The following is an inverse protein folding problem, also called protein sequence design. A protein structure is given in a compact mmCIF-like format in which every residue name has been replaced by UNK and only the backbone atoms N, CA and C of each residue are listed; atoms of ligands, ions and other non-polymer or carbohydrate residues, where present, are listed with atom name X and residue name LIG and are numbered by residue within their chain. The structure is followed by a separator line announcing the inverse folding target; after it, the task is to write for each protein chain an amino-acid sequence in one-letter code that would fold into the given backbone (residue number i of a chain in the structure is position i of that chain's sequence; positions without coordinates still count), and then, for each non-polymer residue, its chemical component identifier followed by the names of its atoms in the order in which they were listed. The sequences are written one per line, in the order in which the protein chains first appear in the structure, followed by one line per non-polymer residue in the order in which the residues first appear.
data_IF_860955209366
#
_entry.id   IF_860955209366
#
_cell.length_a   1.000
_cell.length_b   1.000
_cell.length_c   1.000
_cell.angle_alpha   90.00
_cell.angle_beta   90.00
_cell.angle_gamma   90.00
#
_symmetry.space_group_name_H-M   'P 1'
#
loop_
_entity.id
_entity.type
_entity.pdbx_description
1 polymer ?
#
# COMPACT_ATOMS: atom_id res chain seq x y z
N UNK A 1 22.26 -32.06 8.91
CA UNK A 1 21.79 -30.36 9.01
C UNK A 1 21.18 -30.27 7.22
N UNK A 2 20.01 -30.76 7.30
CA UNK A 2 19.15 -30.45 6.40
C UNK A 2 18.57 -29.12 6.35
N UNK A 3 19.14 -28.64 5.03
CA UNK A 3 18.92 -27.35 4.34
C UNK A 3 17.57 -26.60 4.30
N UNK A 4 16.84 -25.57 4.67
CA UNK A 4 15.28 -25.65 4.47
C UNK A 4 15.41 -25.55 3.16
N UNK A 5 14.49 -26.12 2.42
CA UNK A 5 13.93 -26.21 1.01
C UNK A 5 13.40 -24.87 0.67
N UNK A 6 13.97 -24.05 0.46
CA UNK A 6 13.39 -22.92 -0.34
C UNK A 6 11.90 -23.06 -1.10
N UNK A 7 11.03 -22.60 -0.24
CA UNK A 7 9.24 -22.76 -1.04
C UNK A 7 9.50 -21.99 -2.26
N UNK A 8 9.96 -21.94 -3.41
CA UNK A 8 9.76 -21.30 -4.91
C UNK A 8 8.19 -21.57 -4.78
N UNK A 9 8.06 -20.30 -4.22
CA UNK A 9 6.42 -19.76 -4.58
C UNK A 9 6.24 -19.61 -6.04
N UNK A 10 5.08 -20.73 -6.03
CA UNK A 10 4.88 -21.34 -7.44
C UNK A 10 3.82 -19.98 -8.13
N UNK A 11 4.16 -19.43 -8.99
CA UNK A 11 3.48 -18.09 -9.67
C UNK A 11 2.81 -18.62 -10.11
N UNK A 12 1.56 -18.24 -9.42
CA UNK A 12 0.26 -18.24 -9.48
C UNK A 12 -0.43 -17.62 -11.11
N UNK A 13 -1.10 -17.75 -11.36
CA UNK A 13 -1.95 -17.51 -12.38
C UNK A 13 -3.15 -17.02 -12.01
N UNK A 14 -3.47 -15.18 -11.79
CA UNK A 14 -4.83 -15.09 -11.32
C UNK A 14 -5.20 -14.62 -12.65
N UNK A 15 -6.85 -14.37 -12.26
CA UNK A 15 -7.98 -14.57 -13.05
C UNK A 15 -9.15 -13.49 -12.55
N UNK A 16 -10.15 -13.04 -13.86
CA UNK A 16 -11.03 -12.74 -12.95
C UNK A 16 -11.85 -13.04 -12.06
N UNK A 17 -11.79 -14.30 -11.52
CA UNK A 17 -12.56 -14.89 -10.65
C UNK A 17 -11.64 -14.11 -9.08
N UNK A 18 -10.72 -13.87 -8.73
CA UNK A 18 -9.61 -13.25 -8.32
C UNK A 18 -9.54 -11.89 -7.95
N UNK A 19 -10.54 -11.75 -8.98
CA UNK A 19 -10.18 -9.92 -8.75
C UNK A 19 -11.77 -9.74 -7.69
N UNK A 20 -11.70 -8.42 -6.72
CA UNK A 20 -12.63 -7.86 -6.47
C UNK A 20 -13.58 -7.43 -7.05
N UNK A 21 -13.22 -6.48 -8.29
CA UNK A 21 -14.12 -5.58 -9.12
C UNK A 21 -13.34 -5.85 -10.46
N UNK A 22 -13.97 -5.63 -11.24
CA UNK A 22 -13.54 -5.98 -12.83
C UNK A 22 -14.44 -5.01 -13.78
N UNK A 23 -13.52 -5.05 -15.05
CA UNK A 23 -14.89 -3.65 -15.98
C UNK A 23 -13.85 -2.82 -16.00
N UNK A 24 -15.26 -1.67 -16.06
CA UNK A 24 -14.46 -0.02 -17.07
C UNK A 24 -14.82 0.65 -15.67
N UNK A 25 -15.87 0.43 -15.40
CA UNK A 25 -16.56 1.58 -13.96
C UNK A 25 -16.05 1.97 -12.75
N UNK A 26 -15.01 1.13 -12.61
CA UNK A 26 -13.89 1.36 -11.05
C UNK A 26 -12.80 1.43 -11.61
N UNK A 27 -12.14 2.55 -10.00
CA UNK A 27 -11.21 3.06 -10.15
C UNK A 27 -10.49 2.40 -9.69
N UNK A 28 -8.82 2.20 -10.15
CA UNK A 28 -7.72 1.64 -10.01
C UNK A 28 -7.10 2.33 -8.99
N UNK A 29 -6.82 3.44 -9.15
CA UNK A 29 -5.64 4.20 -8.30
C UNK A 29 -5.72 4.09 -6.97
N UNK A 30 -4.36 3.69 -6.47
CA UNK A 30 -3.78 3.00 -4.86
C UNK A 30 -4.33 1.40 -4.95
N UNK A 31 -4.97 0.82 -5.87
CA UNK A 31 -4.97 -0.44 -5.74
C UNK A 31 -4.24 -1.53 -6.37
N UNK A 32 -4.30 -2.45 -5.77
CA UNK A 32 -3.35 -3.79 -6.55
C UNK A 32 -4.50 -3.92 -7.84
N UNK A 33 -3.74 -3.84 -9.29
CA UNK A 33 -4.02 -4.87 -10.51
C UNK A 33 -3.90 -5.72 -10.42
N UNK A 34 -4.62 -6.69 -11.20
CA UNK A 34 -4.38 -7.58 -12.23
C UNK A 34 -4.24 -7.59 -13.60
N UNK A 35 -3.00 -7.57 -14.37
CA UNK A 35 -2.57 -7.33 -15.74
C UNK A 35 -3.23 -9.07 -16.79
N UNK A 36 -3.35 -8.74 -17.68
CA UNK A 36 -3.66 -10.25 -18.46
C UNK A 36 -2.41 -10.69 -18.64
N UNK A 37 -2.52 -12.09 -19.09
CA UNK A 37 -1.75 -13.57 -19.07
C UNK A 37 -0.69 -13.05 -19.97
N UNK A 38 -1.89 -12.54 -21.28
CA UNK A 38 -1.13 -12.59 -22.53
C UNK A 38 -0.25 -11.32 -22.76
N UNK A 39 -0.08 -10.49 -21.94
CA UNK A 39 0.78 -9.47 -21.89
C UNK A 39 2.38 -9.64 -22.12
N UNK A 40 2.78 -10.87 -21.61
CA UNK A 40 4.09 -11.09 -21.49
C UNK A 40 4.38 -12.46 -21.65
N UNK A 41 4.31 -12.85 -23.51
CA UNK A 41 4.58 -14.33 -23.91
C UNK A 41 5.71 -14.44 -23.54
N UNK A 42 5.70 -15.85 -22.55
CA UNK A 42 7.18 -16.92 -22.52
C UNK A 42 7.20 -16.72 -20.64
N UNK A 43 6.59 -15.71 -20.26
CA UNK A 43 6.86 -15.46 -18.62
C UNK A 43 5.42 -15.67 -17.61
N UNK A 44 5.37 -16.03 -17.08
CA UNK A 44 4.13 -16.15 -16.08
C UNK A 44 4.48 -15.52 -14.99
N UNK A 45 5.41 -14.45 -15.12
CA UNK A 45 6.09 -13.64 -14.12
C UNK A 45 5.56 -12.29 -13.97
N UNK A 46 4.48 -12.29 -13.07
CA UNK A 46 4.33 -10.88 -12.16
C UNK A 46 2.80 -9.95 -13.07
N UNK A 47 1.66 -10.84 -12.66
CA UNK A 47 0.76 -9.98 -13.33
C UNK A 47 0.41 -8.88 -11.78
N UNK A 48 0.97 -9.01 -11.00
CA UNK A 48 0.16 -8.20 -9.48
C UNK A 48 1.40 -6.71 -9.85
N UNK A 49 0.28 -5.32 -10.25
CA UNK A 49 0.81 -4.34 -9.66
C UNK A 49 0.35 -3.52 -9.18
N UNK A 50 0.81 -2.58 -8.47
CA UNK A 50 0.12 -1.65 -7.27
C UNK A 50 0.20 -0.46 -8.52
N UNK A 51 -1.32 -0.08 -8.71
CA UNK A 51 -2.01 1.24 -9.88
C UNK A 51 -1.43 2.32 -8.65
N UNK A 52 -0.45 3.33 -9.44
CA UNK A 52 -0.26 4.27 -8.97
C UNK A 52 -0.78 6.00 -9.58
N UNK A 53 -1.72 5.44 -10.77
CA UNK A 53 -2.86 6.63 -11.34
C UNK A 53 -2.48 6.33 -13.21
N UNK A 54 -2.83 7.40 -13.42
CA UNK A 54 -2.92 7.50 -15.40
C UNK A 54 -4.23 7.87 -15.50
N UNK A 55 -4.47 8.01 -17.09
CA UNK A 55 -5.86 8.64 -17.34
C UNK A 55 -6.80 7.43 -17.48
N UNK A 56 -6.34 6.52 -17.47
CA UNK A 56 -6.94 4.69 -17.58
C UNK A 56 -7.54 4.62 -16.62
N UNK A 57 -6.75 4.87 -15.31
CA UNK A 57 -7.46 4.47 -13.82
C UNK A 57 -8.49 4.75 -13.49
N UNK A 58 -8.59 6.20 -13.90
CA UNK A 58 -10.54 6.66 -13.48
C UNK A 58 -11.47 5.85 -14.03
N UNK A 59 -12.84 5.38 -13.93
CA UNK A 59 -14.00 4.75 -14.71
C UNK A 59 -14.33 5.06 -16.06
N UNK A 60 -14.77 4.26 -16.69
CA UNK A 60 -14.92 4.39 -18.03
C UNK A 60 -13.60 4.90 -19.02
N UNK A 61 -11.92 4.87 -18.68
CA UNK A 61 -11.37 5.38 -19.03
C UNK A 61 -10.61 4.47 -20.23
N UNK A 62 -11.84 3.63 -21.45
CA UNK A 62 -11.18 2.48 -21.96
C UNK A 62 -9.98 2.83 -22.73
N UNK A 63 -9.55 4.51 -23.65
CA UNK A 63 -8.33 3.83 -24.40
C UNK A 63 -7.12 4.69 -23.57
N UNK A 64 -7.19 4.54 -22.44
CA UNK A 64 -6.13 5.81 -21.68
C UNK A 64 -5.11 4.38 -20.82
N UNK A 65 -4.23 4.99 -20.84
CA UNK A 65 -3.02 4.51 -19.79
C UNK A 65 -3.32 4.28 -18.61
N UNK A 66 -2.83 3.52 -17.80
CA UNK A 66 -2.42 2.78 -16.74
C UNK A 66 -0.84 3.09 -16.22
N UNK A 67 -0.54 3.70 -15.13
CA UNK A 67 0.97 3.20 -14.54
C UNK A 67 0.53 2.31 -13.47
N UNK A 68 1.85 1.10 -13.33
CA UNK A 68 1.67 0.58 -12.08
C UNK A 68 2.96 0.19 -11.81
N UNK A 69 3.44 0.22 -10.35
CA UNK A 69 4.64 -0.68 -9.56
C UNK A 69 4.55 -2.48 -9.61
N UNK A 70 5.35 -2.84 -10.24
CA UNK A 70 5.81 -4.32 -10.14
C UNK A 70 6.00 -5.02 -8.85
N UNK A 71 4.67 -5.67 -8.71
CA UNK A 71 5.23 -6.28 -6.69
C UNK A 71 5.97 -7.16 -6.73
N UNK A 72 6.53 -7.63 -7.88
CA UNK A 72 7.86 -8.51 -7.68
C UNK A 72 9.36 -8.08 -7.47
N UNK A 73 9.82 -6.60 -8.49
CA UNK A 73 10.90 -6.06 -9.07
C UNK A 73 10.32 -4.60 -8.60
N UNK A 74 9.54 -3.98 -7.86
CA UNK A 74 9.57 -2.57 -8.42
C UNK A 74 9.20 -1.67 -9.31
N UNK A 75 9.50 -2.14 -10.39
CA UNK A 75 9.66 -1.82 -12.22
C UNK A 75 8.40 -1.15 -12.11
N UNK A 76 8.62 0.00 -12.83
CA UNK A 76 7.32 0.89 -13.30
C UNK A 76 6.66 0.85 -14.39
N UNK A 77 5.53 0.20 -14.90
CA UNK A 77 4.99 -0.28 -16.11
C UNK A 77 3.80 0.74 -16.48
N UNK A 78 3.60 0.63 -18.06
CA UNK A 78 2.68 1.62 -18.52
C UNK A 78 1.51 0.19 -19.22
N UNK A 79 0.30 0.21 -18.84
CA UNK A 79 -0.86 -0.82 -19.27
C UNK A 79 -2.06 0.34 -20.22
N UNK A 80 -2.40 -0.58 -20.85
CA UNK A 80 -4.00 -0.22 -21.37
C UNK A 80 -4.85 -0.26 -20.59
N UNK A 81 -5.82 0.46 -20.24
CA UNK A 81 -7.21 0.13 -19.48
C UNK A 81 -7.48 -1.42 -19.78
N UNK A 82 -7.41 -1.87 -21.15
CA UNK A 82 -8.12 -3.28 -21.55
C UNK A 82 -7.19 -4.20 -21.37
N UNK A 83 -5.68 -4.20 -20.77
CA UNK A 83 -4.85 -4.85 -20.16
C UNK A 83 -5.25 -4.93 -19.04
N UNK A 84 -6.15 -4.90 -18.30
CA UNK A 84 -5.90 -4.76 -16.69
C UNK A 84 -7.39 -5.89 -16.42
N UNK A 85 -7.30 -7.07 -15.79
CA UNK A 85 -8.31 -7.18 -15.68
C UNK A 85 -9.07 -7.15 -14.72
N UNK A 86 -8.90 -7.23 -13.04
CA UNK A 86 -9.71 -6.28 -12.27
C UNK A 86 -8.52 -5.77 -11.42
N UNK A 87 -8.88 -5.44 -10.08
CA UNK A 87 -8.21 -5.19 -8.57
C UNK A 87 -8.26 -6.62 -7.96
N UNK A 88 -7.16 -6.48 -7.40
CA UNK A 88 -7.05 -8.45 -7.03
C UNK A 88 -7.94 -8.03 -5.39
N UNK A 89 -8.47 -8.96 -4.74
CA UNK A 89 -9.18 -9.39 -3.89
C UNK A 89 -7.74 -9.74 -2.44
N UNK A 90 -7.82 -8.47 -1.67
CA UNK A 90 -6.81 -8.16 -0.95
C UNK A 90 -5.71 -9.18 -0.02
N UNK A 91 -7.33 -10.44 0.10
CA UNK A 91 -6.31 -11.80 0.70
C UNK A 91 -5.93 -12.51 0.57
N UNK A 92 -5.94 -12.59 -1.49
CA UNK A 92 -4.97 -13.00 -2.08
C UNK A 92 -3.55 -12.83 -3.03
N UNK A 93 -3.39 -11.51 -2.11
CA UNK A 93 -1.71 -11.02 -2.03
C UNK A 93 -0.99 -12.06 -1.77
N UNK A 94 0.01 -12.24 -2.36
CA UNK A 94 1.28 -13.49 -2.08
C UNK A 94 2.15 -12.28 -1.14
N UNK A 95 2.61 -13.22 0.02
CA UNK A 95 3.13 -12.31 1.30
C UNK A 95 4.95 -11.50 0.89
N UNK A 96 5.26 -12.07 -0.56
CA UNK A 96 6.60 -11.39 -1.42
C UNK A 96 6.07 -10.12 -1.61
N UNK A 97 4.64 -10.02 -2.35
CA UNK A 97 3.78 -9.08 -3.15
C UNK A 97 3.81 -7.80 -2.17
N UNK A 98 3.58 -8.93 -0.50
CA UNK A 98 3.29 -7.40 0.41
C UNK A 98 4.24 -6.64 0.51
N UNK A 99 5.17 -7.54 0.77
CA UNK A 99 6.59 -6.87 1.15
C UNK A 99 6.98 -5.89 0.10
N UNK A 100 6.72 -6.14 -0.90
CA UNK A 100 7.24 -5.15 -2.44
C UNK A 100 6.42 -4.04 -1.93
N UNK A 101 5.14 -3.86 -1.69
CA UNK A 101 3.80 -3.40 -1.36
C UNK A 101 4.61 -2.30 -0.61
N UNK A 102 4.95 -2.78 0.60
CA UNK A 102 5.12 -2.08 1.89
C UNK A 102 6.27 -0.57 1.83
N UNK A 103 7.40 -1.31 0.57
CA UNK A 103 8.08 -0.49 0.27
C UNK A 103 7.38 0.92 -0.77
N UNK A 104 6.55 1.06 -1.56
CA UNK A 104 5.86 2.06 -2.12
C UNK A 104 5.77 3.16 -1.54
N UNK A 105 5.90 4.33 -1.99
CA UNK A 105 5.17 5.32 -0.79
C UNK A 105 4.23 5.92 -1.75
N UNK A 106 3.54 6.64 -0.96
CA UNK A 106 2.27 7.51 -1.39
C UNK A 106 2.08 8.07 -2.97
N UNK A 107 0.68 7.57 -3.43
CA UNK A 107 0.86 8.76 -4.29
C UNK A 107 0.83 10.48 -4.09
N UNK A 108 1.63 11.19 -4.99
CA UNK A 108 2.21 12.49 -4.63
C UNK A 108 2.59 12.71 -3.77
N UNK A 109 3.51 12.10 -3.37
CA UNK A 109 4.61 11.64 -1.88
C UNK A 109 5.48 12.65 -3.10
N UNK A 110 5.93 13.62 -2.24
CA UNK A 110 7.24 14.59 -1.96
C UNK A 110 8.11 13.93 -2.40
N UNK A 111 9.44 14.75 -3.26
CA UNK A 111 10.73 13.73 -3.52
C UNK A 111 11.26 13.61 -1.85
N UNK A 112 12.27 13.02 -2.13
CA UNK A 112 12.87 13.41 -0.88
C UNK A 112 14.14 14.06 -0.55
N UNK A 113 14.40 14.65 -2.26
CA UNK A 113 15.72 15.47 -2.09
C UNK A 113 15.14 16.98 -1.78
N UNK A 114 15.55 17.37 -1.17
CA UNK A 114 15.67 18.85 -0.27
C UNK A 114 13.97 18.62 0.95
N UNK A 115 13.31 17.75 1.15
CA UNK A 115 12.34 17.53 1.84
C UNK A 115 12.55 16.51 2.77
N UNK A 116 12.81 16.88 4.04
CA UNK A 116 13.02 16.20 5.59
C UNK A 116 11.70 15.06 6.03
N UNK A 117 12.13 13.72 6.10
CA UNK A 117 11.18 13.28 6.67
C UNK A 117 10.33 13.27 8.09
N UNK A 118 9.51 13.14 7.85
CA UNK A 118 8.35 13.57 9.44
C UNK A 118 8.16 12.47 10.39
N UNK A 119 7.98 12.04 9.10
CA UNK A 119 7.33 9.99 9.43
C UNK A 119 8.32 8.93 9.15
N UNK A 120 8.36 7.97 9.49
CA UNK A 120 8.56 6.36 9.36
C UNK A 120 7.35 5.49 9.18
N UNK A 121 6.92 5.24 7.79
CA UNK A 121 5.64 4.17 7.57
C UNK A 121 6.33 2.61 7.51
N UNK A 122 5.83 1.37 8.43
CA UNK A 122 6.06 0.08 8.53
C UNK A 122 4.86 -1.05 7.84
N UNK A 123 5.48 -1.83 6.84
CA UNK A 123 4.08 -2.45 7.43
C UNK A 123 4.65 -4.17 7.31
N UNK A 124 3.66 -4.94 7.99
CA UNK A 124 4.39 -6.38 8.87
C UNK A 124 3.14 -7.58 8.50
N UNK A 125 3.72 -8.59 8.03
CA UNK A 125 3.28 -9.58 7.83
C UNK A 125 2.83 -10.33 9.50
N UNK A 126 1.67 -11.07 9.09
CA UNK A 126 1.20 -12.05 10.25
C UNK A 126 2.21 -12.53 11.17
N UNK A 127 3.21 -13.13 10.35
CA UNK A 127 4.21 -13.80 11.51
C UNK A 127 5.50 -12.65 11.66
N UNK A 128 5.68 -11.53 11.43
CA UNK A 128 5.97 -10.26 12.06
C UNK A 128 7.04 -10.06 11.30
N UNK A 129 7.65 -10.60 9.79
CA UNK A 129 8.16 -10.66 8.92
C UNK A 129 7.81 -8.99 8.25
N UNK A 130 8.56 -7.88 8.12
CA UNK A 130 8.60 -6.56 7.38
C UNK A 130 9.97 -6.18 6.73
N UNK A 131 9.38 -5.30 5.41
CA UNK A 131 10.40 -4.90 4.62
C UNK A 131 11.32 -3.60 5.23
N UNK A 132 12.06 -2.83 4.62
CA UNK A 132 12.35 -1.54 5.25
C UNK A 132 11.20 -0.34 5.11
N UNK A 133 10.94 0.45 6.34
CA UNK A 133 10.19 1.66 6.52
C UNK A 133 10.25 2.56 4.95
N UNK A 134 9.23 3.49 5.06
CA UNK A 134 9.60 4.46 3.70
C UNK A 134 9.66 5.69 4.66
N UNK A 135 10.12 6.50 3.85
CA UNK A 135 10.13 7.78 4.37
C UNK A 135 9.11 9.13 4.29
N UNK A 136 8.32 9.66 4.57
CA UNK A 136 7.05 10.38 5.19
C UNK A 136 7.15 11.56 5.20
N UNK A 137 7.48 12.59 4.08
CA UNK A 137 7.27 13.84 4.42
C UNK A 137 6.70 15.07 4.95
N UNK A 138 5.39 14.40 5.44
CA UNK A 138 4.14 15.15 6.17
C UNK A 138 3.07 14.14 6.58
N UNK A 139 2.26 14.74 7.70
CA UNK A 139 1.35 13.96 8.12
C UNK A 139 0.23 13.62 6.96
N UNK A 140 -0.13 14.49 6.00
CA UNK A 140 -0.71 13.96 5.03
C UNK A 140 -0.08 12.52 3.82
N UNK A 141 1.02 12.42 3.93
CA UNK A 141 2.06 11.27 3.71
C UNK A 141 1.85 9.80 4.44
N UNK A 142 1.93 10.39 5.62
CA UNK A 142 1.64 9.17 6.93
C UNK A 142 0.55 8.67 6.44
N UNK A 143 -0.62 9.45 6.49
CA UNK A 143 -2.28 8.89 6.38
C UNK A 143 -2.09 8.60 5.52
N UNK A 144 -2.24 8.87 4.32
CA UNK A 144 -2.17 8.49 2.75
C UNK A 144 -1.41 6.68 2.74
N UNK A 145 -0.17 6.31 3.47
CA UNK A 145 0.46 5.54 3.26
C UNK A 145 -0.44 4.45 4.39
N UNK A 146 -0.88 4.47 5.22
CA UNK A 146 -1.55 4.24 6.25
C UNK A 146 -3.00 3.22 5.09
N UNK A 147 -3.84 4.52 4.68
CA UNK A 147 -4.74 3.89 4.39
C UNK A 147 -4.61 3.13 2.87
N UNK A 148 -3.36 3.44 2.07
CA UNK A 148 -2.89 2.39 1.03
C UNK A 148 -2.63 0.91 1.51
N UNK A 149 -1.86 0.80 2.97
CA UNK A 149 -1.09 -0.75 3.17
C UNK A 149 -2.29 -1.05 3.69
N UNK A 150 -3.01 -0.72 4.65
CA UNK A 150 -4.56 -1.18 5.75
C UNK A 150 -4.97 -2.14 4.87
N UNK A 151 -5.32 -1.97 3.55
CA UNK A 151 -6.26 -3.49 3.57
C UNK A 151 -5.52 -4.63 2.86
N UNK A 152 -4.07 -4.43 2.41
CA UNK A 152 -3.72 -5.73 2.58
C UNK A 152 -2.79 -6.37 3.76
N UNK A 153 -2.01 -5.46 4.13
CA UNK A 153 -0.64 -6.07 5.42
C UNK A 153 -1.69 -6.37 7.18
N UNK A 154 -1.16 -6.90 7.62
CA UNK A 154 -1.83 -7.44 8.97
C UNK A 154 -1.34 -6.46 10.27
N UNK A 155 -0.45 -5.91 10.39
CA UNK A 155 -0.14 -4.60 11.03
C UNK A 155 0.24 -3.19 9.46
N UNK A 156 0.25 -2.58 10.30
CA UNK A 156 0.94 -0.64 9.48
C UNK A 156 1.00 0.03 11.16
N UNK A 157 2.10 0.75 10.91
CA UNK A 157 2.85 1.39 11.89
C UNK A 157 3.81 2.55 11.28
N UNK A 158 3.30 3.67 12.14
CA UNK A 158 3.77 4.85 11.64
C UNK A 158 4.78 5.25 13.34
N UNK A 159 5.98 5.43 12.79
CA UNK A 159 6.93 6.17 13.49
C UNK A 159 7.13 7.93 13.41
N UNK A 160 7.30 8.70 14.32
CA UNK A 160 7.65 10.14 14.10
C UNK A 160 9.17 10.19 14.06
N UNK A 161 9.78 10.95 13.56
CA UNK A 161 11.16 11.27 13.84
C UNK A 161 12.22 10.97 14.78
N UNK A 162 11.70 10.98 16.46
CA UNK A 162 12.75 10.33 17.30
C UNK A 162 12.32 8.61 17.79
N UNK A 163 11.65 8.39 16.38
CA UNK A 163 11.34 6.69 16.10
C UNK A 163 10.27 6.23 17.69
N UNK A 164 10.04 7.23 17.88
CA UNK A 164 8.66 6.32 18.39
C UNK A 164 7.24 6.27 17.51
N UNK A 165 6.48 5.04 18.37
CA UNK A 165 5.33 4.44 17.46
C UNK A 165 4.22 5.95 17.89
N UNK A 166 3.21 6.53 16.85
CA UNK A 166 2.90 7.44 16.79
C UNK A 166 1.27 6.99 16.05
N UNK A 167 1.50 5.98 15.64
CA UNK A 167 -0.19 4.72 15.15
C UNK A 167 0.22 3.60 15.06
N UNK A 168 -0.46 2.88 15.13
CA UNK A 168 -0.69 1.32 14.51
C UNK A 168 -2.10 1.10 14.48
N UNK A 169 -1.95 0.63 13.63
CA UNK A 169 -3.03 -0.52 12.58
C UNK A 169 -3.00 -1.74 12.42
N UNK A 170 -3.95 -2.82 13.18
CA UNK A 170 -3.68 -4.28 13.05
C UNK A 170 -5.14 -4.07 12.47
N UNK A 171 -5.39 -5.62 11.62
CA UNK A 171 -6.13 -6.01 10.81
C UNK A 171 -7.24 -4.92 10.33
N UNK A 172 -6.65 -4.24 9.75
CA UNK A 172 -7.45 -2.30 9.40
C UNK A 172 -8.08 -1.96 10.74
N UNK A 173 -7.97 -1.83 12.19
CA UNK A 173 -8.39 -1.12 13.59
C UNK A 173 -7.34 -1.02 13.50
N UNK A 174 -7.11 0.65 13.98
CA UNK A 174 -6.69 1.32 14.37
C UNK A 174 -6.38 0.91 15.94
N UNK A 175 -4.96 0.42 16.41
CA UNK A 175 -5.06 0.13 18.43
C UNK A 175 -4.14 1.27 18.69
N UNK A 176 -3.58 1.87 18.24
CA UNK A 176 -2.43 3.06 18.48
C UNK A 176 -2.93 3.91 17.63
N UNK A 177 -3.08 5.41 18.58
CA UNK A 177 -3.13 5.50 19.69
C UNK A 177 -5.17 5.35 20.02
N UNK A 178 -4.59 4.94 21.36
CA UNK A 178 -5.88 4.16 22.13
C UNK A 178 -7.56 4.89 22.51
N UNK A 179 -8.25 4.61 22.62
CA UNK A 179 -9.47 5.69 22.71
C UNK A 179 -9.13 6.75 24.10
N UNK A 180 -8.34 5.96 25.39
CA UNK A 180 -8.12 7.02 26.29
C UNK A 180 -7.07 7.78 26.18
N UNK A 181 -6.12 8.00 25.13
CA UNK A 181 -4.82 8.51 24.80
C UNK A 181 -5.34 9.57 24.13
N UNK A 182 -6.35 9.20 22.69
CA UNK A 182 -7.49 10.27 22.24
C UNK A 182 -8.27 11.01 23.02
N UNK A 183 -9.17 10.75 24.20
CA UNK A 183 -9.60 11.11 25.13
C UNK A 183 -8.41 12.51 25.94
N UNK A 184 -7.66 11.92 26.40
CA UNK A 184 -6.44 12.56 26.86
C UNK A 184 -6.15 14.37 26.15
N UNK A 185 -5.65 13.74 24.77
CA UNK A 185 -5.65 14.48 23.48
C UNK A 185 -6.64 15.57 23.63
N UNK A 186 -8.00 15.11 23.62
CA UNK A 186 -9.02 16.16 23.29
C UNK A 186 -9.23 17.21 24.12
N UNK A 187 -9.08 16.86 25.62
CA UNK A 187 -8.96 17.27 26.57
C UNK A 187 -8.18 18.11 27.00
N UNK A 188 -7.07 18.04 26.48
CA UNK A 188 -5.79 19.21 26.40
C UNK A 188 -5.87 20.36 25.18
N UNK A 189 -7.28 20.02 24.57
CA UNK A 189 -6.98 21.09 23.25
C UNK A 189 -8.25 21.82 23.77
N UNK A 190 -9.05 21.74 24.27
CA UNK A 190 -10.17 22.37 25.00
C UNK A 190 -9.94 23.28 26.54
N UNK A 191 -8.59 22.63 26.86
CA UNK A 191 -8.54 23.32 28.25
C UNK A 191 -7.63 24.66 28.23
N UNK A 192 -7.33 25.09 27.15
CA UNK A 192 -6.31 26.53 26.53
C UNK A 192 -7.09 27.73 27.14
N UNK A 193 -7.91 28.42 28.07
CA UNK A 193 -8.66 29.09 28.17
C UNK A 193 -7.81 29.80 29.44
N UNK A 194 -6.70 30.23 29.53
CA UNK A 194 -5.90 30.80 30.44
C UNK A 194 -6.33 32.54 30.37
N UNK A 195 -7.40 32.41 31.27
CA UNK A 195 -7.72 34.24 31.88
C UNK A 195 -6.30 34.78 32.23
N UNK A 196 -6.29 35.33 31.71
CA UNK A 196 -5.11 36.51 32.11
C UNK A 196 -5.98 37.45 32.78
N UNK A 197 -5.47 37.66 34.32
CA UNK A 197 -5.82 38.74 35.25
C UNK A 197 -4.54 39.83 35.84
#
# INVERSE_FOLDING_TARGET
MERPTEEKDEKRVYTAEDCKETGYGMCLTGKVIVACPDIFPGNCGNQLYFCTGGRGAEPDSVEHTVSGVSLDNGEVTRFRRSQILGTLKPQLLPEQAKLQLSQIRPIGALPLEGHEPLYSGYSFLEDGRYAAGVWLCSEKEAMDYVEMQKPYQHKVMLCDRDDFCVMEVVDGKMVFPDEETLRKLQGQADGGSMELT
#
